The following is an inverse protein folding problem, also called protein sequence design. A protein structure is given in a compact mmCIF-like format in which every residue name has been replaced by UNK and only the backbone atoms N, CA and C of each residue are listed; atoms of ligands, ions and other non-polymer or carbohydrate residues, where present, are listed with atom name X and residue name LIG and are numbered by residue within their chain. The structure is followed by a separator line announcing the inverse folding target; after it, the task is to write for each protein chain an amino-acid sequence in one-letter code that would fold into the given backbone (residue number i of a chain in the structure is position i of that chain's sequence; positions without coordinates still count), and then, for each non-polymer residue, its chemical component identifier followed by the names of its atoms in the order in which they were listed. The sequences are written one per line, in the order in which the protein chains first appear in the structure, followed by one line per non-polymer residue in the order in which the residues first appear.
data_IF_814967074069
#
_entry.id   IF_814967074069
#
_cell.length_a   1.000
_cell.length_b   1.000
_cell.length_c   1.000
_cell.angle_alpha   90.00
_cell.angle_beta   90.00
_cell.angle_gamma   90.00
#
_symmetry.space_group_name_H-M   'P 1'
#
loop_
_entity.id
_entity.type
_entity.pdbx_description
1 polymer ?
#
# COMPACT_ATOMS: atom_id res chain seq x y z
N UNK A 1 -11.96 27.54 -51.68
CA UNK A 1 -10.68 27.96 -50.78
C UNK A 1 -9.97 26.54 -50.95
N UNK A 2 -8.88 26.92 -51.34
CA UNK A 2 -7.77 25.39 -51.63
C UNK A 2 -8.02 24.26 -50.21
N UNK A 3 -8.25 23.39 -49.88
CA UNK A 3 -7.92 22.46 -48.84
C UNK A 3 -6.61 22.02 -49.09
N UNK A 4 -5.75 22.06 -48.83
CA UNK A 4 -4.54 21.27 -48.18
C UNK A 4 -4.91 19.73 -47.80
N UNK A 5 -4.59 18.90 -48.91
CA UNK A 5 -4.32 17.51 -48.29
C UNK A 5 -3.65 17.20 -47.63
N UNK A 6 -3.52 16.56 -46.43
CA UNK A 6 -2.42 15.87 -45.54
C UNK A 6 -1.86 14.48 -46.50
N UNK A 7 -0.58 14.79 -46.58
CA UNK A 7 -0.30 13.71 -47.50
C UNK A 7 -0.11 12.36 -46.49
N UNK A 8 -0.16 10.76 -46.62
CA UNK A 8 -0.56 9.54 -46.08
C UNK A 8 1.64 9.77 -45.61
N UNK A 9 2.44 10.42 -46.37
CA UNK A 9 3.83 10.36 -45.55
C UNK A 9 3.98 11.00 -44.60
N UNK A 10 3.31 12.52 -44.26
CA UNK A 10 3.29 13.40 -43.40
C UNK A 10 2.79 12.37 -41.81
N UNK A 11 1.76 11.89 -41.73
CA UNK A 11 1.09 11.23 -41.04
C UNK A 11 2.17 10.01 -40.22
N UNK A 12 2.57 9.26 -41.57
CA UNK A 12 3.64 8.23 -41.29
C UNK A 12 4.76 8.48 -40.46
N UNK A 13 5.43 9.63 -40.65
CA UNK A 13 6.90 9.47 -40.30
C UNK A 13 6.39 10.39 -38.88
N UNK A 14 5.70 11.19 -38.34
CA UNK A 14 5.20 11.41 -36.89
C UNK A 14 4.57 10.31 -36.02
N UNK A 15 3.98 9.12 -36.52
CA UNK A 15 4.08 7.95 -35.44
C UNK A 15 5.08 7.15 -35.69
N UNK A 16 6.23 7.11 -36.84
CA UNK A 16 7.09 6.21 -36.42
C UNK A 16 8.19 7.49 -35.04
N UNK A 17 8.29 8.62 -35.48
CA UNK A 17 9.39 9.08 -34.13
C UNK A 17 8.57 8.77 -33.06
N UNK A 18 7.20 9.26 -32.94
CA UNK A 18 6.38 8.97 -31.61
C UNK A 18 6.88 7.32 -31.10
N UNK A 19 6.44 6.46 -32.11
CA UNK A 19 7.19 5.10 -31.58
C UNK A 19 8.32 4.67 -30.94
N UNK A 20 9.42 5.59 -31.98
CA UNK A 20 11.07 5.54 -31.19
C UNK A 20 10.80 6.05 -29.93
N UNK A 21 10.86 6.87 -29.62
CA UNK A 21 10.33 7.98 -28.57
C UNK A 21 9.75 7.12 -27.25
N UNK A 22 8.65 6.42 -27.67
CA UNK A 22 7.78 6.14 -26.36
C UNK A 22 8.42 5.02 -26.03
N UNK A 23 9.29 3.69 -26.96
CA UNK A 23 10.15 2.34 -26.97
C UNK A 23 10.96 3.02 -25.53
N UNK A 24 11.88 4.07 -25.44
CA UNK A 24 12.73 4.38 -24.81
C UNK A 24 12.35 4.85 -23.52
N UNK A 25 11.04 5.87 -23.55
CA UNK A 25 10.73 6.37 -22.87
C UNK A 25 9.52 5.52 -21.99
N UNK A 26 9.52 4.40 -22.19
CA UNK A 26 8.26 3.41 -21.11
C UNK A 26 9.17 2.10 -20.00
N UNK A 27 10.27 1.98 -20.56
CA UNK A 27 11.43 1.39 -19.57
C UNK A 27 11.59 2.76 -18.57
N UNK A 28 12.19 3.46 -19.10
CA UNK A 28 12.69 4.78 -18.47
C UNK A 28 11.19 4.98 -16.61
N UNK A 29 10.77 5.48 -17.69
CA UNK A 29 9.60 5.69 -16.96
C UNK A 29 9.25 4.89 -15.43
N UNK A 30 9.42 3.37 -15.91
CA UNK A 30 9.06 2.79 -14.60
C UNK A 30 9.75 2.39 -13.27
N UNK A 31 11.16 2.92 -14.05
CA UNK A 31 12.06 3.14 -13.22
C UNK A 31 12.48 4.39 -12.11
N UNK A 32 12.37 5.08 -13.14
CA UNK A 32 11.72 6.64 -12.46
C UNK A 32 10.81 6.68 -11.54
N UNK A 33 9.75 6.23 -11.58
CA UNK A 33 8.72 5.84 -10.53
C UNK A 33 9.22 5.06 -9.25
N UNK A 34 9.76 3.80 -9.34
CA UNK A 34 10.18 3.62 -8.55
C UNK A 34 11.54 3.63 -7.58
N UNK A 35 12.40 4.40 -8.42
CA UNK A 35 13.12 5.83 -7.59
C UNK A 35 12.10 6.50 -7.15
N UNK A 36 11.49 6.88 -7.92
CA UNK A 36 10.54 8.31 -6.48
C UNK A 36 9.77 7.39 -5.28
N UNK A 37 9.12 6.35 -5.21
CA UNK A 37 8.58 5.72 -4.24
C UNK A 37 9.80 5.36 -3.44
N UNK A 38 11.25 5.20 -3.88
CA UNK A 38 12.31 4.69 -2.37
C UNK A 38 12.85 5.84 -2.38
N UNK A 39 12.53 7.10 -2.75
CA UNK A 39 12.87 9.19 -2.40
C UNK A 39 11.80 9.33 -1.71
N UNK A 40 10.78 8.95 -1.42
CA UNK A 40 9.53 9.56 -0.51
C UNK A 40 10.22 8.31 0.83
N UNK A 41 9.69 6.68 0.71
CA UNK A 41 10.41 6.12 1.84
C UNK A 41 11.78 6.58 2.88
N UNK A 42 12.63 6.56 1.72
CA UNK A 42 13.94 7.20 2.64
C UNK A 42 13.62 8.83 3.46
N UNK A 43 13.02 9.43 2.94
CA UNK A 43 12.42 10.52 3.33
C UNK A 43 11.60 10.56 4.24
N UNK A 44 10.46 9.42 4.59
CA UNK A 44 9.86 9.37 5.55
C UNK A 44 10.85 8.76 6.82
N UNK A 45 11.59 7.85 6.29
CA UNK A 45 12.64 6.95 7.35
C UNK A 45 13.83 8.14 7.97
N UNK A 46 13.77 9.03 7.74
CA UNK A 46 14.87 10.08 7.78
C UNK A 46 13.76 11.41 8.77
N UNK A 47 12.71 11.32 8.82
CA UNK A 47 11.87 12.13 9.33
C UNK A 47 11.99 11.59 10.43
N UNK A 48 11.14 10.15 10.69
CA UNK A 48 11.12 9.22 11.70
C UNK A 48 12.68 9.20 13.18
N UNK A 49 13.67 9.03 12.02
CA UNK A 49 14.52 9.59 13.02
C UNK A 49 15.11 10.17 13.27
N UNK A 50 15.06 11.24 12.62
CA UNK A 50 15.12 12.69 13.30
C UNK A 50 14.53 12.72 14.55
N UNK A 51 12.95 12.78 14.54
CA UNK A 51 12.04 12.43 15.80
C UNK A 51 12.96 12.03 17.04
N UNK A 52 13.23 10.33 16.65
CA UNK A 52 13.76 9.76 17.67
C UNK A 52 14.57 9.89 18.24
N UNK A 53 15.66 10.98 17.59
CA UNK A 53 17.09 11.43 17.96
C UNK A 53 16.86 12.91 18.79
N UNK A 54 15.85 13.40 18.27
CA UNK A 54 15.14 14.66 19.09
C UNK A 54 14.94 13.88 20.69
N UNK A 55 13.78 12.70 20.53
CA UNK A 55 13.53 12.16 21.75
C UNK A 55 14.44 11.78 22.56
N UNK A 56 15.41 11.31 22.12
CA UNK A 56 16.80 10.50 23.06
C UNK A 56 17.80 11.75 23.60
N UNK A 57 17.93 12.90 22.82
CA UNK A 57 18.79 14.35 23.54
C UNK A 57 17.82 15.15 24.10
N UNK A 58 16.34 14.94 24.34
CA UNK A 58 15.56 15.27 25.10
C UNK A 58 15.40 14.34 26.61
N UNK A 59 15.30 13.06 26.41
CA UNK A 59 15.28 12.12 27.61
C UNK A 59 16.56 10.93 27.94
N UNK A 60 17.75 11.61 28.37
CA UNK A 60 19.11 11.65 29.35
C UNK A 60 19.45 10.39 28.41
N UNK A 61 19.15 10.25 26.85
CA UNK A 61 19.57 9.26 25.82
C UNK A 61 18.78 8.26 26.51
N UNK A 62 17.52 8.06 26.66
CA UNK A 62 16.78 7.01 26.04
C UNK A 62 15.94 6.84 24.78
N UNK A 63 15.74 6.02 24.26
CA UNK A 63 15.11 5.88 23.28
C UNK A 63 14.16 5.67 23.50
N UNK A 64 12.76 5.61 22.30
CA UNK A 64 11.37 5.46 22.55
C UNK A 64 10.95 3.99 22.89
N UNK A 65 10.19 3.57 24.25
CA UNK A 65 10.47 2.50 24.36
C UNK A 65 8.75 2.21 23.67
N UNK A 66 8.55 0.47 22.96
CA UNK A 66 7.32 0.51 22.32
C UNK A 66 6.73 -0.54 23.25
N UNK A 67 5.85 -0.24 24.07
CA UNK A 67 5.20 -1.26 25.27
C UNK A 67 3.77 -2.01 24.33
N UNK A 68 4.36 -3.44 24.15
CA UNK A 68 3.50 -4.07 23.62
C UNK A 68 2.18 -4.71 24.57
N UNK A 69 0.93 -4.51 24.24
CA UNK A 69 -0.08 -4.53 24.67
C UNK A 69 -0.74 -5.54 24.56
N UNK A 70 -0.41 -6.95 25.24
CA UNK A 70 -0.95 -7.85 25.05
C UNK A 70 -2.92 -8.29 25.09
N UNK A 71 -3.08 -7.17 26.30
CA UNK A 71 -4.76 -7.18 26.93
C UNK A 71 -5.82 -6.86 25.85
N UNK A 72 -5.19 -6.33 24.14
CA UNK A 72 -6.17 -5.70 23.77
C UNK A 72 -6.31 -6.58 22.33
N UNK A 73 -5.40 -7.44 21.93
CA UNK A 73 -5.39 -8.06 20.57
C UNK A 73 -6.34 -9.60 20.42
N UNK A 74 -7.56 -9.64 20.23
CA UNK A 74 -8.20 -10.96 20.40
C UNK A 74 -7.40 -11.84 20.12
N UNK A 75 -6.56 -13.29 20.80
CA UNK A 75 -6.04 -14.66 20.83
C UNK A 75 -6.05 -14.96 18.99
N UNK A 76 -6.78 -14.84 18.30
CA UNK A 76 -6.64 -15.17 16.39
C UNK A 76 -5.81 -14.38 16.40
N UNK A 77 -5.58 -13.01 16.75
CA UNK A 77 -4.03 -12.61 16.12
C UNK A 77 -2.73 -12.63 16.40
N UNK A 78 -2.65 -13.64 17.46
CA UNK A 78 -1.74 -13.90 18.12
C UNK A 78 -1.73 -15.53 17.82
N UNK A 79 -2.18 -16.24 17.44
CA UNK A 79 -1.82 -17.29 16.48
C UNK A 79 -0.84 -17.11 15.16
N UNK A 80 0.46 -17.42 15.27
CA UNK A 80 1.39 -17.14 14.49
C UNK A 80 0.83 -17.61 12.77
N UNK A 81 0.24 -18.78 13.04
CA UNK A 81 -0.37 -19.28 11.64
C UNK A 81 -1.97 -19.45 11.13
N UNK A 82 -2.22 -18.22 12.14
CA UNK A 82 -3.98 -17.17 11.92
C UNK A 82 -4.89 -19.10 11.18
N UNK A 83 -4.81 -19.73 11.72
CA UNK A 83 -5.34 -21.09 12.31
C UNK A 83 -6.69 -20.72 12.34
N UNK A 84 -7.00 -20.26 12.91
CA UNK A 84 -8.16 -19.86 13.88
C UNK A 84 -8.96 -19.05 13.20
N UNK A 85 -8.48 -18.16 12.12
CA UNK A 85 -8.84 -17.06 11.43
C UNK A 85 -9.70 -17.85 10.06
N UNK A 86 -8.74 -18.99 9.21
CA UNK A 86 -9.20 -19.68 8.20
C UNK A 86 -9.95 -20.69 8.55
N UNK A 87 -10.32 -21.12 10.10
CA UNK A 87 -11.73 -22.01 10.23
C UNK A 87 -12.83 -21.20 9.71
N UNK A 88 -13.29 -21.79 8.87
CA UNK A 88 -15.16 -21.54 8.66
C UNK A 88 -15.75 -21.58 9.84
N UNK A 89 -16.09 -22.43 10.23
CA UNK A 89 -16.99 -22.75 12.05
C UNK A 89 -16.35 -21.45 13.11
N UNK A 90 -15.50 -20.95 12.91
CA UNK A 90 -14.91 -19.50 13.60
C UNK A 90 -15.37 -18.49 13.25
N UNK A 91 -15.70 -17.96 12.23
CA UNK A 91 -16.59 -16.77 11.73
C UNK A 91 -18.02 -17.34 11.32
N UNK A 92 -18.48 -18.65 11.22
CA UNK A 92 -19.94 -19.20 11.94
C UNK A 92 -20.88 -18.25 12.56
N UNK A 93 -19.52 -19.56 13.89
CA UNK A 93 -19.70 -18.96 15.34
C UNK A 93 -19.97 -17.17 15.72
N UNK A 94 -19.42 -16.96 15.44
CA UNK A 94 -18.53 -15.39 15.56
C UNK A 94 -20.42 -14.64 14.92
N UNK A 95 -20.51 -14.58 13.47
CA UNK A 95 -21.66 -13.92 12.56
C UNK A 95 -22.76 -14.82 13.52
N UNK A 96 -23.07 -15.77 13.87
CA UNK A 96 -24.24 -16.30 14.72
C UNK A 96 -24.38 -15.38 15.82
N UNK A 97 -23.64 -15.29 16.34
CA UNK A 97 -23.30 -14.44 18.18
C UNK A 97 -23.26 -13.10 17.91
N UNK A 98 -23.37 -12.37 16.52
CA UNK A 98 -23.10 -10.96 17.01
C UNK A 98 -24.46 -10.27 15.93
N UNK A 99 -25.45 -11.81 15.35
CA UNK A 99 -26.31 -10.80 14.90
C UNK A 99 -27.53 -12.01 15.78
N UNK A 100 -28.22 -10.53 16.52
CA UNK A 100 -28.95 -11.36 17.41
C UNK A 100 -30.51 -11.34 17.16
N UNK A 101 -30.19 -12.64 15.77
CA UNK A 101 -31.62 -13.19 15.47
C UNK A 101 -31.81 -14.56 16.08
N UNK A 102 -31.73 -14.95 16.63
CA UNK A 102 -31.56 -16.24 17.21
C UNK A 102 -32.23 -16.69 18.62
N UNK A 103 -33.18 -16.36 18.66
CA UNK A 103 -34.04 -16.64 19.94
C UNK A 103 -35.32 -16.56 20.04
N UNK A 104 -36.33 -15.97 18.58
CA UNK A 104 -37.77 -15.54 18.88
C UNK A 104 -38.38 -16.67 17.72
N UNK A 105 -37.98 -18.18 17.71
CA UNK A 105 -38.94 -19.02 16.97
C UNK A 105 -39.07 -20.35 17.65
N UNK A 106 -38.78 -20.51 18.87
CA UNK A 106 -39.11 -21.62 19.56
C UNK A 106 -39.50 -21.04 21.10
N UNK A 107 -40.85 -20.14 21.43
CA UNK A 107 -41.88 -20.78 22.59
C UNK A 107 -42.72 -19.48 22.03
#
# INVERSE_FOLDING_TARGET
MRKRGFTLIELLVVIAIIAILAAILFPVFARARENARKSTCQSNLKQIMMGVLQYAQDYDERMPTYRWNNAAVPSVWLDRDNSAANDRHFWLERLTATSGWRQSSLT
#
